data_IF_136996241365
#
_entry.id   IF_136996241365
#
_cell.length_a   1.000
_cell.length_b   1.000
_cell.length_c   1.000
_cell.angle_alpha   90.00
_cell.angle_beta   90.00
_cell.angle_gamma   90.00
#
_symmetry.space_group_name_H-M   'P 1'
#
loop_
_entity.id
_entity.type
_entity.pdbx_description
1 polymer ?
#
# COMPACT_ATOMS: atom_id res chain seq x y z
N UNK A 1 -17.39 8.82 -6.71
CA UNK A 1 -16.04 9.45 -6.20
C UNK A 1 -15.00 9.33 -6.97
N UNK A 2 -14.39 10.65 -7.43
CA UNK A 2 -12.67 10.58 -8.09
C UNK A 2 -11.39 10.27 -7.17
N UNK A 3 -10.92 9.19 -7.61
CA UNK A 3 -9.77 8.88 -6.56
C UNK A 3 -8.38 9.03 -7.61
N UNK A 4 -7.38 9.19 -7.61
CA UNK A 4 -6.47 9.78 -7.99
C UNK A 4 -5.53 8.41 -7.26
N UNK A 5 -4.65 7.85 -8.32
CA UNK A 5 -4.54 6.29 -8.02
C UNK A 5 -2.61 7.02 -8.32
N UNK A 6 -1.61 7.49 -6.97
CA UNK A 6 -0.47 7.36 -7.05
C UNK A 6 0.73 6.87 -7.11
N UNK A 7 1.08 6.75 -8.50
CA UNK A 7 2.32 5.25 -9.11
C UNK A 7 3.20 5.36 -8.70
N UNK A 8 4.18 5.09 -7.56
CA UNK A 8 5.52 5.12 -6.97
C UNK A 8 5.91 4.04 -7.55
N UNK A 9 5.73 2.75 -8.81
CA UNK A 9 6.71 1.97 -9.64
C UNK A 9 5.89 1.12 -10.38
N UNK A 10 7.05 0.56 -10.96
CA UNK A 10 6.44 -0.11 -12.44
C UNK A 10 6.22 -1.88 -11.77
N UNK A 11 5.42 -2.18 -12.06
CA UNK A 11 5.86 -4.07 -11.97
C UNK A 11 7.25 -4.16 -13.32
N UNK A 12 7.67 -5.30 -13.01
CA UNK A 12 8.81 -6.16 -13.68
C UNK A 12 7.75 -6.63 -15.38
N UNK A 13 8.71 -6.35 -16.37
CA UNK A 13 7.92 -6.66 -17.97
C UNK A 13 6.93 -7.93 -17.36
N UNK A 14 7.63 -9.17 -16.68
CA UNK A 14 6.65 -10.11 -17.07
C UNK A 14 5.15 -10.38 -16.09
N UNK A 15 5.44 -9.61 -15.00
CA UNK A 15 4.50 -9.37 -14.19
C UNK A 15 3.42 -8.27 -15.13
N UNK A 16 3.90 -7.07 -15.43
CA UNK A 16 3.15 -5.88 -16.30
C UNK A 16 2.12 -6.83 -17.08
N UNK A 17 2.41 -7.51 -17.96
CA UNK A 17 2.81 -8.16 -19.35
C UNK A 17 0.92 -8.67 -19.23
N UNK A 18 0.98 -9.82 -17.61
CA UNK A 18 -0.21 -10.48 -17.29
C UNK A 18 -1.14 -10.09 -16.24
N UNK A 19 -0.30 -8.77 -15.57
CA UNK A 19 -1.47 -8.03 -14.64
C UNK A 19 -1.95 -6.72 -14.69
N UNK A 20 -0.61 -5.86 -16.36
CA UNK A 20 -1.60 -4.03 -16.49
C UNK A 20 -0.57 -3.73 -15.07
N UNK A 21 -0.61 -2.74 -14.67
CA UNK A 21 -0.61 -1.63 -13.81
C UNK A 21 -1.32 -1.89 -12.56
N UNK A 22 -0.79 -0.85 -11.46
CA UNK A 22 -1.51 -0.47 -10.38
C UNK A 22 -2.95 0.00 -10.71
N UNK A 23 -3.10 0.75 -11.56
CA UNK A 23 -4.62 0.74 -11.78
C UNK A 23 -5.17 0.04 -11.92
N UNK A 24 -4.58 -1.21 -12.92
CA UNK A 24 -5.36 -2.35 -13.34
C UNK A 24 -5.84 -3.25 -12.03
N UNK A 25 -5.02 -2.81 -11.05
CA UNK A 25 -5.16 -3.56 -9.46
C UNK A 25 -6.27 -2.85 -8.54
N UNK A 26 -5.93 -1.75 -8.40
CA UNK A 26 -6.72 -1.14 -7.40
C UNK A 26 -7.84 -0.58 -7.72
N UNK A 27 -8.36 -0.20 -9.24
CA UNK A 27 -9.51 0.41 -9.96
C UNK A 27 -10.38 -0.71 -9.41
N UNK A 28 -10.70 -2.44 -9.78
CA UNK A 28 -11.33 -3.17 -9.61
C UNK A 28 -11.60 -3.49 -8.03
N UNK A 29 -10.39 -3.51 -7.26
CA UNK A 29 -10.36 -3.65 -5.93
C UNK A 29 -11.34 -2.98 -5.04
N UNK A 30 -11.14 -1.16 -5.91
CA UNK A 30 -11.87 0.00 -5.28
C UNK A 30 -13.47 -0.28 -5.55
N UNK A 31 -13.76 -0.51 -6.71
CA UNK A 31 -15.14 -1.49 -7.33
C UNK A 31 -15.56 -0.26 -7.88
N UNK A 32 -17.20 -0.53 -8.10
CA UNK A 32 -17.98 0.65 -8.92
C UNK A 32 -18.13 1.75 -7.82
N UNK A 33 -18.37 2.60 -8.00
CA UNK A 33 -18.70 4.31 -7.84
C UNK A 33 -17.46 5.14 -7.36
N UNK A 34 -16.27 4.53 -7.53
CA UNK A 34 -15.00 4.62 -6.92
C UNK A 34 -14.29 5.17 -8.90
N UNK A 35 -13.95 6.01 -9.95
CA UNK A 35 -13.53 6.81 -10.83
C UNK A 35 -12.13 6.89 -10.50
N UNK A 36 -11.60 6.18 -11.03
CA UNK A 36 -10.00 5.90 -10.86
C UNK A 36 -8.81 6.80 -11.96
N UNK A 37 -8.09 7.28 -11.88
CA UNK A 37 -7.15 7.79 -12.83
C UNK A 37 -5.55 7.71 -11.52
N UNK A 38 -4.62 7.50 -12.39
CA UNK A 38 -3.42 6.85 -12.72
C UNK A 38 -2.20 8.11 -12.58
N UNK A 39 -1.59 8.50 -11.78
CA UNK A 39 -0.59 9.64 -12.21
C UNK A 39 0.86 8.91 -11.38
N UNK A 40 1.30 8.80 -13.05
CA UNK A 40 2.81 8.03 -12.76
C UNK A 40 3.97 8.55 -11.79
N UNK A 41 4.00 9.03 -10.46
CA UNK A 41 4.86 9.98 -10.16
C UNK A 41 6.24 9.19 -9.76
N UNK A 42 6.26 8.04 -10.27
CA UNK A 42 7.71 7.07 -10.13
C UNK A 42 8.32 7.79 -11.92
N UNK A 43 7.31 8.67 -12.61
CA UNK A 43 8.22 8.85 -13.70
C UNK A 43 7.83 10.85 -13.40
N UNK A 44 7.71 11.27 -12.65
CA UNK A 44 7.56 12.47 -12.43
C UNK A 44 6.51 13.61 -13.43
N UNK A 45 5.13 12.33 -13.25
CA UNK A 45 4.01 12.89 -13.22
C UNK A 45 3.12 13.32 -11.88
N UNK A 46 3.23 14.17 -11.82
CA UNK A 46 2.59 14.76 -10.46
C UNK A 46 1.40 15.64 -10.74
N UNK A 47 0.17 15.55 -9.75
CA UNK A 47 -1.62 15.95 -10.14
C UNK A 47 -0.83 17.67 -10.03
N UNK A 48 -1.58 18.12 -10.55
CA UNK A 48 -1.35 19.91 -10.11
C UNK A 48 -1.95 20.34 -8.83
N UNK A 49 -2.87 20.08 -7.96
CA UNK A 49 -3.41 20.12 -6.74
C UNK A 49 -3.86 18.93 -5.72
N UNK A 50 -4.10 18.69 -4.51
CA UNK A 50 -4.57 18.13 -3.83
C UNK A 50 -5.71 17.90 -4.30
N UNK A 51 -6.75 18.77 -4.61
CA UNK A 51 -8.03 18.92 -4.65
C UNK A 51 -8.54 18.30 -5.84
N UNK A 52 -7.33 17.99 -6.69
CA UNK A 52 -8.21 17.85 -8.20
C UNK A 52 -8.40 15.98 -8.19
N UNK A 53 -8.37 15.42 -7.17
CA UNK A 53 -9.26 14.12 -7.13
C UNK A 53 -9.97 14.48 -5.71
N UNK A 54 -11.13 13.29 -5.72
CA UNK A 54 -11.97 13.63 -3.95
C UNK A 54 -11.14 12.89 -2.94
N UNK A 55 -9.72 12.00 -3.35
CA UNK A 55 -9.11 11.07 -2.80
C UNK A 55 -8.19 10.67 -3.32
N UNK A 56 -6.80 9.70 -2.35
CA UNK A 56 -5.65 9.68 -3.20
C UNK A 56 -4.98 8.04 -2.43
N UNK A 57 -4.94 7.41 -3.63
CA UNK A 57 -4.64 5.87 -3.15
C UNK A 57 -2.80 6.05 -3.35
N UNK A 58 -2.08 5.56 -2.48
CA UNK A 58 -0.52 5.86 -3.31
C UNK A 58 -0.28 3.83 -3.38
N UNK A 59 0.38 3.85 -4.44
CA UNK A 59 0.93 2.01 -4.55
C UNK A 59 2.42 1.75 -3.62
N UNK A 60 1.83 0.42 -4.18
CA UNK A 60 3.45 0.15 -3.93
C UNK A 60 4.28 0.58 -4.73
N UNK A 61 5.73 0.13 -3.84
CA UNK A 61 6.68 0.21 -5.06
C UNK A 61 8.03 -0.76 -4.64
N UNK A 62 8.99 -1.01 -5.60
CA UNK A 62 9.85 -1.77 -5.24
C UNK A 62 11.41 -0.64 -4.99
N UNK A 63 11.31 0.36 -5.06
CA UNK A 63 12.22 1.12 -4.02
C UNK A 63 11.56 1.59 -2.94
N UNK A 64 12.47 1.87 -2.17
CA UNK A 64 12.54 2.52 -0.76
C UNK A 64 12.30 3.55 -0.56
N UNK A 65 11.35 3.99 0.76
CA UNK A 65 10.79 5.68 0.71
C UNK A 65 11.65 6.31 1.31
N UNK A 66 12.97 5.95 1.80
CA UNK A 66 14.49 6.58 2.23
C UNK A 66 15.43 6.49 1.29
N UNK A 67 15.08 6.26 0.08
CA UNK A 67 16.36 6.28 -1.33
C UNK A 67 15.73 7.65 -1.56
N UNK A 68 17.31 7.93 -2.46
CA UNK A 68 17.37 9.77 -2.87
C UNK A 68 16.57 9.32 -4.51
N UNK A 69 15.65 9.32 -4.62
CA UNK A 69 14.96 9.53 -5.69
C UNK A 69 14.40 11.12 -5.66
N UNK A 70 14.33 11.46 -7.19
CA UNK A 70 14.04 12.63 -7.43
C UNK A 70 12.59 13.26 -7.23
N UNK A 71 12.00 12.17 -7.42
CA UNK A 71 10.66 11.94 -7.11
C UNK A 71 9.65 11.97 -5.62
N UNK A 72 10.85 11.40 -4.65
CA UNK A 72 10.07 11.55 -3.31
C UNK A 72 9.76 12.31 -2.70
N UNK A 73 10.76 14.10 -3.06
CA UNK A 73 10.78 14.64 -2.31
C UNK A 73 9.58 15.52 -2.59
N UNK A 74 8.87 15.31 -3.89
CA UNK A 74 7.36 16.21 -4.32
C UNK A 74 6.25 15.53 -4.00
N UNK A 75 6.22 14.04 -4.08
CA UNK A 75 5.42 13.42 -3.39
C UNK A 75 4.83 13.18 -1.44
N UNK A 76 6.26 13.58 -1.04
CA UNK A 76 6.31 13.82 0.36
C UNK A 76 5.49 15.34 0.88
N UNK A 77 5.96 15.95 -0.31
CA UNK A 77 5.51 17.51 0.06
C UNK A 77 3.54 17.20 -0.56
N UNK A 78 3.88 16.84 -1.47
CA UNK A 78 1.89 16.46 -1.67
C UNK A 78 1.44 15.49 -1.17
N UNK A 79 1.80 14.75 0.00
CA UNK A 79 0.98 13.85 0.95
C UNK A 79 0.84 14.81 2.21
N UNK A 80 2.18 15.63 2.49
CA UNK A 80 2.06 17.31 3.47
C UNK A 80 0.55 17.85 3.45
N UNK A 81 0.94 18.34 2.35
CA UNK A 81 -0.44 19.38 1.77
C UNK A 81 -1.77 18.40 1.51
N UNK A 82 -2.00 17.09 1.27
CA UNK A 82 -3.31 16.28 1.26
C UNK A 82 -3.59 16.21 2.70
N UNK A 83 -2.91 15.91 3.50
CA UNK A 83 -3.40 15.76 4.93
C UNK A 83 -3.68 16.60 5.54
N UNK A 84 -2.95 18.03 5.37
CA UNK A 84 -3.58 19.27 5.62
C UNK A 84 -4.71 19.58 5.17
N UNK A 85 -5.43 19.92 4.16
CA UNK A 85 -6.44 19.59 3.51
C UNK A 85 -7.34 18.83 3.56
N UNK A 86 -7.15 18.06 4.59
CA UNK A 86 -8.22 16.71 4.78
C UNK A 86 -8.78 16.28 4.04
N UNK A 87 -7.53 16.00 2.42
CA UNK A 87 -8.49 14.90 1.67
C UNK A 87 -7.88 13.77 1.87
N UNK A 88 -8.47 12.73 1.52
CA UNK A 88 -8.23 11.43 1.87
C UNK A 88 -6.92 10.52 1.47
N UNK A 89 -6.34 10.04 2.11
CA UNK A 89 -5.31 9.78 1.62
C UNK A 89 -5.42 8.03 2.25
N UNK A 90 -4.99 7.05 0.84
CA UNK A 90 -4.59 5.55 1.52
C UNK A 90 -3.28 5.27 0.97
N UNK A 91 -2.60 4.70 1.76
CA UNK A 91 -1.13 4.01 1.85
C UNK A 91 -1.15 2.48 1.38
N UNK A 92 -0.75 1.58 0.60
CA UNK A 92 -0.55 0.27 0.55
C UNK A 92 1.32 0.40 0.30
N UNK A 93 1.72 -0.82 0.88
CA UNK A 93 3.22 -0.99 1.34
C UNK A 93 4.01 -0.10 1.13
N UNK A 94 4.67 0.35 -0.47
CA UNK A 94 5.22 1.82 -0.36
C UNK A 94 4.86 2.85 -0.27
N UNK A 95 3.58 2.86 -0.35
CA UNK A 95 2.62 3.52 -0.05
C UNK A 95 2.09 4.08 1.42
N UNK A 96 2.19 3.32 2.39
CA UNK A 96 1.84 3.25 3.75
C UNK A 96 3.00 3.68 3.95
N UNK A 97 4.45 3.24 3.89
CA UNK A 97 5.67 3.80 4.29
C UNK A 97 6.05 5.22 3.78
N UNK A 98 5.67 6.14 2.78
CA UNK A 98 5.95 6.79 2.32
C UNK A 98 4.96 7.69 3.59
N UNK A 99 3.82 7.87 3.57
CA UNK A 99 2.98 8.10 4.25
C UNK A 99 3.13 8.42 5.96
N UNK A 100 3.77 7.07 6.21
CA UNK A 100 4.09 7.42 7.51
C UNK A 100 5.54 8.27 7.79
N UNK A 101 6.25 8.49 6.70
CA UNK A 101 7.83 9.25 6.45
C UNK A 101 7.23 10.44 6.52
N UNK A 102 6.57 11.01 5.68
CA UNK A 102 5.62 12.30 5.07
C UNK A 102 5.36 12.99 6.69
N UNK A 103 5.03 12.37 7.43
CA UNK A 103 4.18 12.21 8.39
C UNK A 103 5.05 12.82 9.71
N UNK A 104 6.36 12.12 9.50
CA UNK A 104 7.40 12.30 10.88
C UNK A 104 7.95 10.99 11.41
N UNK A 105 7.16 9.54 10.68
CA UNK A 105 7.36 8.50 11.19
C UNK A 105 8.59 8.05 10.51
N UNK A 106 9.29 6.96 10.85
CA UNK A 106 10.23 6.19 10.13
C UNK A 106 10.32 4.90 9.43
N UNK A 107 11.04 4.72 8.23
CA UNK A 107 10.69 3.87 7.34
C UNK A 107 12.17 3.22 7.27
N UNK A 108 12.87 2.07 7.40
CA UNK A 108 13.90 1.11 7.47
C UNK A 108 13.94 0.06 7.05
N UNK A 109 14.66 -0.55 6.07
CA UNK A 109 15.20 -2.01 5.63
C UNK A 109 15.64 -2.31 7.07
N UNK A 110 14.24 -3.97 7.30
CA UNK A 110 14.12 -4.18 8.39
C UNK A 110 15.10 -5.25 8.31
N UNK A 111 16.16 -5.87 9.26
CA UNK A 111 17.38 -6.35 9.56
C UNK A 111 16.29 -8.21 10.04
N UNK A 112 15.38 -8.14 10.05
CA UNK A 112 15.10 -9.77 10.37
C UNK A 112 14.69 -9.79 8.76
N UNK A 113 14.77 -9.70 7.51
CA UNK A 113 14.49 -9.84 6.35
C UNK A 113 12.93 -9.84 5.70
N UNK A 114 12.40 -10.76 4.71
CA UNK A 114 11.44 -10.22 4.58
C UNK A 114 10.62 -10.84 4.65
N UNK A 115 8.94 -10.23 4.41
CA UNK A 115 7.95 -11.08 4.44
C UNK A 115 7.23 -10.96 3.28
N UNK A 116 6.83 -12.23 2.87
CA UNK A 116 6.77 -12.45 1.18
C UNK A 116 5.22 -13.68 1.21
N UNK A 117 4.78 -13.48 0.70
CA UNK A 117 3.65 -14.39 0.12
C UNK A 117 2.25 -14.19 1.98
N UNK A 118 1.12 -15.21 1.66
CA UNK A 118 0.37 -14.71 2.79
C UNK A 118 0.61 -15.12 4.13
N UNK A 119 0.05 -13.74 4.47
CA UNK A 119 0.05 -13.04 5.57
C UNK A 119 -0.64 -13.32 6.81
N UNK A 120 -1.28 -13.65 8.14
CA UNK A 120 -2.49 -13.58 9.10
C UNK A 120 -1.73 -12.31 9.62
N UNK A 121 -2.35 -10.96 9.81
CA UNK A 121 -2.88 -10.01 10.24
C UNK A 121 -3.39 -9.53 11.58
N UNK A 122 -3.06 -9.40 12.86
CA UNK A 122 -3.92 -9.08 13.76
C UNK A 122 -4.28 -7.66 14.15
N UNK A 123 -6.09 -7.67 14.08
CA UNK A 123 -6.15 -6.21 14.03
C UNK A 123 -6.81 -5.93 15.15
N UNK A 124 -6.70 -4.70 16.07
CA UNK A 124 -6.98 -4.12 16.77
C UNK A 124 -8.52 -4.48 17.12
N UNK A 125 -9.62 -4.57 16.26
CA UNK A 125 -11.06 -5.13 17.09
C UNK A 125 -11.26 -6.28 17.26
N UNK A 126 -9.75 -7.45 17.00
CA UNK A 126 -9.82 -8.57 17.13
C UNK A 126 -10.37 -9.17 16.40
N UNK A 127 -10.21 -9.05 14.70
CA UNK A 127 -10.74 -9.55 13.58
C UNK A 127 -8.91 -10.01 13.44
N UNK A 128 -8.92 -10.98 12.82
CA UNK A 128 -7.73 -11.86 12.08
C UNK A 128 -7.54 -11.63 10.43
N UNK A 129 -7.18 -11.12 9.75
CA UNK A 129 -7.38 -11.52 7.87
C UNK A 129 -5.80 -11.93 7.45
N UNK A 130 -5.75 -12.75 6.65
CA UNK A 130 -4.39 -13.61 5.79
C UNK A 130 -4.73 -12.43 4.77
N UNK A 131 -3.92 -11.43 4.34
CA UNK A 131 -3.16 -11.04 3.38
C UNK A 131 -1.63 -11.06 2.47
N UNK A 132 -1.54 -10.47 1.47
CA UNK A 132 -0.44 -10.96 0.73
C UNK A 132 0.15 -9.60 1.20
N UNK A 133 1.78 -9.99 2.03
CA UNK A 133 2.89 -9.61 2.06
C UNK A 133 3.89 -9.78 0.92
N UNK A 134 4.70 -8.34 0.44
CA UNK A 134 6.03 -8.20 -0.54
C UNK A 134 6.41 -7.25 0.03
N UNK A 135 7.12 -7.57 1.03
CA UNK A 135 8.34 -5.94 1.50
C UNK A 135 8.95 -6.87 2.73
N UNK A 136 10.39 -6.12 2.34
CA UNK A 136 11.99 -5.93 3.92
C UNK A 136 11.41 -4.96 4.61
N UNK A 137 11.48 -3.41 3.89
CA UNK A 137 11.12 -2.00 4.45
C UNK A 137 10.18 -2.63 5.15
N UNK A 138 10.04 -1.89 6.34
CA UNK A 138 8.80 -1.47 7.34
C UNK A 138 9.59 0.31 8.15
N UNK A 139 8.08 0.28 8.26
CA UNK A 139 7.62 1.41 9.02
C UNK A 139 7.85 0.69 10.85
N UNK A 140 9.43 1.63 11.22
CA UNK A 140 9.72 1.42 12.48
C UNK A 140 9.72 2.45 13.17
N UNK A 141 9.42 3.25 13.34
CA UNK A 141 8.50 4.36 14.33
C UNK A 141 7.47 4.81 13.49
N UNK A 142 5.96 5.08 14.07
CA UNK A 142 5.02 5.78 13.60
C UNK A 142 4.96 7.28 13.73
N UNK A 143 4.56 8.18 12.96
CA UNK A 143 4.00 9.41 13.18
C UNK A 143 3.24 9.47 14.47
N UNK A 144 3.73 10.60 15.62
CA UNK A 144 2.45 10.75 16.58
C UNK A 144 0.91 10.38 16.73
N UNK A 145 0.20 11.22 15.38
CA UNK A 145 -0.67 11.71 14.85
C UNK A 145 -1.56 10.20 14.77
N UNK A 146 -0.57 8.51 14.41
CA UNK A 146 -1.10 7.72 13.67
C UNK A 146 -1.12 6.35 14.94
N UNK A 147 -2.41 5.82 14.82
CA UNK A 147 -3.06 4.31 15.47
C UNK A 147 -2.57 3.48 14.47
N UNK A 148 -1.79 2.67 15.58
CA UNK A 148 -1.68 0.98 15.09
C UNK A 148 -3.31 0.49 15.27
N UNK A 149 -3.73 0.25 13.65
CA UNK A 149 -4.84 -0.51 13.79
C UNK A 149 -4.38 -2.07 13.13
N UNK A 150 -3.42 -2.61 12.68
CA UNK A 150 -3.54 -3.97 11.90
C UNK A 150 -1.37 -4.01 12.53
N UNK A 151 -1.11 -5.34 12.88
CA UNK A 151 0.11 -5.81 13.50
C UNK A 151 0.34 -7.35 13.14
N UNK A 152 1.71 -7.55 13.11
CA UNK A 152 2.18 -9.20 13.28
C UNK A 152 3.43 -9.13 13.94
N UNK A 153 3.45 -10.07 14.50
CA UNK A 153 4.52 -10.27 14.99
C UNK A 153 6.26 -9.69 14.47
N UNK A 154 6.63 -10.20 12.95
CA UNK A 154 7.56 -9.35 12.29
C UNK A 154 7.41 -7.84 11.52
N UNK A 155 5.58 -7.43 11.86
CA UNK A 155 5.42 -6.39 11.59
C UNK A 155 4.52 -5.39 12.95
N UNK A 156 5.06 -4.63 13.39
CA UNK A 156 4.39 -4.17 14.43
C UNK A 156 3.63 -2.80 14.14
N UNK A 157 3.35 -2.60 13.05
CA UNK A 157 3.32 -1.13 12.35
C UNK A 157 1.81 -1.64 10.64
N UNK A 158 1.66 -2.50 10.70
CA UNK A 158 1.35 -3.03 9.77
C UNK A 158 -0.20 -2.25 9.10
N UNK A 159 -0.52 -1.77 9.73
CA UNK A 159 -1.79 -0.96 9.82
C UNK A 159 -1.80 0.48 10.63
N UNK A 160 -1.91 1.49 10.18
CA UNK A 160 -1.76 2.40 10.23
C UNK A 160 -3.05 3.56 10.42
N UNK A 161 -3.88 4.25 10.95
CA UNK A 161 -5.04 4.97 11.05
C UNK A 161 -4.24 6.46 11.43
N UNK A 162 -4.70 7.48 10.97
CA UNK A 162 -4.55 8.73 10.58
C UNK A 162 -6.17 9.45 11.12
N UNK A 163 -6.68 9.36 12.06
CA UNK A 163 -8.34 9.79 12.23
C UNK A 163 -9.13 9.68 11.00
N UNK A 164 -9.31 10.57 10.82
CA UNK A 164 -10.18 10.75 9.39
C UNK A 164 -9.81 10.76 7.94
N UNK A 165 -8.23 11.51 8.02
CA UNK A 165 -7.52 12.06 7.22
C UNK A 165 -6.59 10.84 5.78
N UNK A 166 -6.34 9.82 6.79
CA UNK A 166 -5.22 8.53 6.36
C UNK A 166 -5.44 7.38 6.59
N UNK A 167 -5.61 6.51 5.89
CA UNK A 167 -5.09 5.35 6.27
C UNK A 167 -4.55 4.46 5.87
N UNK A 168 -3.65 3.55 5.92
CA UNK A 168 -2.57 2.94 5.53
C UNK A 168 -2.00 1.22 5.64
N UNK A 169 -1.80 0.58 4.87
CA UNK A 169 -1.38 -1.08 5.13
C UNK A 169 -0.55 -1.31 4.29
N UNK A 170 0.51 -2.12 4.87
CA UNK A 170 1.80 -2.45 4.61
C UNK A 170 1.44 -3.43 3.67
N UNK A 171 0.62 -4.78 3.81
CA UNK A 171 0.49 -5.86 3.25
C UNK A 171 -0.46 -5.26 1.79
N UNK A 172 -0.66 -6.43 0.80
CA UNK A 172 -1.07 -5.93 -0.30
C UNK A 172 -2.39 -6.56 -0.60
N UNK A 173 -3.65 -5.59 -0.24
CA UNK A 173 -5.17 -6.89 -0.42
C UNK A 173 -5.37 -6.56 -2.05
N UNK A 174 -4.91 -5.91 -2.85
CA UNK A 174 -5.07 -5.79 -4.31
C UNK A 174 -4.61 -7.26 -4.87
N UNK A 175 -3.89 -8.24 -3.97
CA UNK A 175 -2.76 -9.25 -4.42
C UNK A 175 -3.93 -10.68 -4.66
N UNK A 176 -3.94 -11.02 -5.99
CA UNK A 176 -4.67 -12.17 -5.86
C UNK A 176 -3.68 -13.68 -5.49
N UNK A 177 -4.29 -14.92 -5.25
CA UNK A 177 -3.28 -16.05 -5.25
C UNK A 177 -2.48 -16.30 -6.49
N UNK A 178 -2.98 -15.77 -7.53
CA UNK A 178 -2.27 -16.24 -8.97
C UNK A 178 -1.07 -15.08 -8.88
N UNK A 179 -1.45 -14.13 -8.61
CA UNK A 179 -0.20 -12.74 -8.89
C UNK A 179 0.89 -13.21 -7.72
N UNK A 180 0.81 -13.53 -6.56
CA UNK A 180 1.96 -13.79 -6.07
C UNK A 180 2.67 -15.08 -6.06
N UNK A 181 1.82 -16.19 -6.61
CA UNK A 181 2.61 -17.32 -7.22
C UNK A 181 3.10 -17.01 -8.43
N UNK A 182 2.77 -16.34 -9.11
CA UNK A 182 3.93 -15.80 -10.82
C UNK A 182 4.97 -14.73 -9.70
N UNK A 183 4.48 -14.01 -8.83
CA UNK A 183 5.38 -12.93 -8.65
C UNK A 183 6.95 -13.85 -7.85
N UNK A 184 6.56 -15.09 -7.03
CA UNK A 184 7.45 -15.60 -6.24
C UNK A 184 8.22 -16.85 -7.31
N UNK A 185 7.71 -17.14 -7.92
CA UNK A 185 8.39 -17.85 -9.30
C UNK A 185 9.13 -17.02 -10.01
N UNK A 186 8.70 -15.90 -10.14
CA UNK A 186 9.41 -14.76 -11.10
C UNK A 186 11.00 -14.48 -9.98
N UNK A 187 10.61 -14.26 -9.26
CA UNK A 187 11.44 -14.32 -8.23
C UNK A 187 12.64 -15.10 -7.85
N UNK A 188 12.36 -16.06 -8.09
CA UNK A 188 12.96 -17.81 -7.64
C UNK A 188 13.50 -17.61 -8.98
N UNK A 189 13.19 -17.20 -10.32
CA UNK A 189 13.93 -17.53 -11.57
C UNK A 189 15.21 -16.40 -11.40
N UNK A 190 14.59 -15.50 -11.56
CA UNK A 190 15.76 -14.49 -10.58
C UNK A 190 16.93 -14.39 -10.48
N UNK A 191 16.42 -15.44 -8.91
CA UNK A 191 17.33 -15.49 -8.06
C UNK A 191 17.88 -14.27 -6.97
N UNK A 192 16.98 -13.66 -7.46
CA UNK A 192 16.72 -12.25 -6.38
C UNK A 192 16.43 -12.18 -5.22
N UNK A 193 16.04 -13.18 -4.11
CA UNK A 193 15.29 -13.05 -3.26
C UNK A 193 16.41 -14.44 -2.16
N UNK A 194 16.38 -14.83 -1.03
CA UNK A 194 17.17 -15.37 -0.66
C UNK A 194 16.25 -17.13 -0.23
N UNK A 195 16.82 -18.18 -0.87
CA UNK A 195 15.98 -19.33 -1.19
C UNK A 195 15.25 -19.75 0.04
N UNK A 196 15.53 -19.85 1.29
CA UNK A 196 14.56 -19.81 2.27
C UNK A 196 13.57 -18.88 2.68
N UNK A 197 13.40 -17.91 2.29
CA UNK A 197 12.50 -16.51 2.15
C UNK A 197 11.21 -17.71 0.92
N UNK A 198 11.70 -17.98 -0.49
CA UNK A 198 10.99 -18.20 -1.51
C UNK A 198 10.12 -19.58 -0.61
N UNK A 199 11.17 -20.28 -0.47
CA UNK A 199 10.37 -21.53 0.21
C UNK A 199 9.17 -21.71 1.31
N UNK A 200 9.90 -20.64 2.47
CA UNK A 200 8.66 -20.35 3.01
C UNK A 200 7.79 -19.60 2.56
N UNK A 201 7.28 -18.76 1.54
CA UNK A 201 6.53 -18.03 0.90
C UNK A 201 5.57 -19.44 -0.28
N UNK A 202 6.20 -19.81 -0.36
CA UNK A 202 5.37 -21.04 -1.21
C UNK A 202 5.02 -22.37 -0.29
N UNK A 203 5.33 -22.70 1.21
CA UNK A 203 4.78 -23.30 1.91
C UNK A 203 3.58 -22.81 1.81
N UNK A 204 3.49 -21.51 1.58
CA UNK A 204 1.80 -20.60 2.33
C UNK A 204 1.04 -20.36 1.12
N UNK A 205 1.18 -20.55 0.15
CA UNK A 205 0.52 -20.54 -1.11
C UNK A 205 -0.94 -21.23 -1.00
N UNK A 206 -1.04 -22.08 -0.65
CA UNK A 206 -2.64 -22.93 0.26
C UNK A 206 -3.38 -22.10 0.61
N UNK A 207 -2.86 -21.23 1.43
CA UNK A 207 -3.86 -20.56 2.83
C UNK A 207 -4.56 -19.69 1.61
N UNK A 208 -6.05 -19.83 2.05
CA UNK A 208 -7.30 -19.04 1.73
C UNK A 208 -6.89 -17.54 1.96
N UNK A 209 -7.06 -16.67 1.06
CA UNK A 209 -6.71 -15.26 1.35
C UNK A 209 -8.10 -14.30 1.54
N UNK A 210 -8.08 -13.42 2.19
CA UNK A 210 -9.04 -12.93 3.37
C UNK A 210 -8.56 -11.15 3.34
N UNK A 211 -8.86 -10.69 2.04
CA UNK A 211 -8.64 -9.41 1.64
C UNK A 211 -9.90 -8.29 1.99
N UNK A 212 -10.86 -9.22 2.05
CA UNK A 212 -12.01 -8.17 1.09
C UNK A 212 -12.40 -7.19 2.61
N UNK A 213 -11.97 -7.83 4.18
CA UNK A 213 -12.53 -7.01 5.09
C UNK A 213 -11.54 -5.72 5.11
N UNK A 214 -10.20 -6.02 4.74
CA UNK A 214 -9.54 -5.06 4.84
C UNK A 214 -9.35 -4.28 3.28
N UNK A 215 -10.33 -4.19 2.47
CA UNK A 215 -11.07 -3.64 0.93
C UNK A 215 -11.69 -2.99 1.67
N UNK A 216 -12.44 -3.80 2.51
CA UNK A 216 -13.55 -3.05 3.11
C UNK A 216 -13.43 -1.85 3.75
N UNK A 217 -12.54 -1.72 4.87
CA UNK A 217 -12.22 -0.49 5.52
C UNK A 217 -11.71 -0.06 4.56
N UNK A 218 -11.03 -0.17 3.65
CA UNK A 218 -10.22 1.05 2.57
C UNK A 218 -11.38 1.97 1.83
N UNK A 219 -12.66 0.95 1.27
CA UNK A 219 -13.66 1.50 0.45
C UNK A 219 -14.79 2.08 1.74
N UNK A 220 -14.66 2.17 3.02
CA UNK A 220 -15.43 2.40 4.06
C UNK A 220 -14.70 4.06 4.09
N UNK A 221 -13.30 4.26 4.24
CA UNK A 221 -12.78 5.27 4.58
C UNK A 221 -12.73 6.00 3.85
N UNK A 222 -12.50 5.58 2.51
CA UNK A 222 -13.01 6.82 1.06
C UNK A 222 -14.32 7.29 1.11
N UNK A 223 -15.06 6.94 1.56
CA UNK A 223 -16.91 6.86 1.27
C UNK A 223 -17.35 7.81 1.96
N UNK A 224 -16.46 7.73 3.39
CA UNK A 224 -16.67 8.14 4.79
C UNK A 224 -16.26 10.04 5.12
N UNK A 225 -15.26 10.45 4.34
CA UNK A 225 -14.33 11.32 3.92
C UNK A 225 -14.88 12.52 3.30
N UNK A 226 -15.86 11.78 2.18
CA UNK A 226 -16.65 13.06 1.70
C UNK A 226 -17.49 14.20 2.20
N UNK A 227 -17.64 15.27 2.02
CA UNK A 227 -17.94 16.26 2.48
C UNK A 227 -19.72 15.70 2.54
N UNK A 228 -20.19 15.65 3.37
CA UNK A 228 -21.77 15.46 3.60
C UNK A 228 -22.62 16.51 2.47
N UNK A 229 -22.74 16.58 1.01
CA UNK A 229 -23.56 17.47 0.37
C UNK A 229 -24.18 18.10 1.01
N UNK A 230 -24.91 19.40 0.57
CA UNK A 230 -26.12 20.23 1.83
C UNK A 230 -27.02 19.17 1.83
N UNK A 231 -27.70 19.03 2.94
CA UNK A 231 -28.91 17.99 3.27
C UNK A 231 -30.51 19.03 2.66
#
# INVERSE_FOLDING_TARGET
MKIGILICGHFLDDIAATYGTYLDLYAPMLGPGFDCRAYFVVDGEMPESVEEQDGWLISGSRHGAYEDHAWIPPLEDFLRAAYRAEVPLVGICFGHQILAQALGGRVEKYSGGWSLGPVAYDFTDGSHQTVVAVHQDQVTAKPDQAEVIASTDFCAFAGLAYGNRALSFQPHPEFSQAFITDLIDFYGAAGTLPQDVLAAARSRLGLALDSDGMIGQIRAFLRAAQPQGPA
#
